data_IF_182814681321
#
_entry.id   IF_182814681321
#
_cell.length_a   1.000
_cell.length_b   1.000
_cell.length_c   1.000
_cell.angle_alpha   90.00
_cell.angle_beta   90.00
_cell.angle_gamma   90.00
#
_symmetry.space_group_name_H-M   'P 1'
#
loop_
_entity.id
_entity.type
_entity.pdbx_description
1 polymer ?
#
# COMPACT_ATOMS: atom_id res chain seq x y z
N UNK A 1 16.27 -13.14 -22.26
CA UNK A 1 16.07 -14.25 -21.14
C UNK A 1 14.82 -12.95 -20.61
N UNK A 2 13.78 -13.50 -20.36
CA UNK A 2 12.47 -13.21 -19.67
C UNK A 2 12.95 -13.50 -18.10
N UNK A 3 13.59 -13.62 -17.72
CA UNK A 3 14.31 -13.78 -16.58
C UNK A 3 13.58 -12.70 -15.18
N UNK A 4 12.55 -14.08 -14.87
CA UNK A 4 11.38 -13.48 -13.94
C UNK A 4 12.88 -12.33 -12.61
N UNK A 5 12.06 -11.70 -12.44
CA UNK A 5 13.18 -10.79 -11.42
C UNK A 5 12.23 -11.89 -9.73
N UNK A 6 13.41 -11.74 -8.87
CA UNK A 6 13.81 -12.69 -7.57
C UNK A 6 11.54 -11.61 -6.92
N UNK A 7 11.22 -12.59 -6.81
CA UNK A 7 9.98 -11.92 -6.21
C UNK A 7 9.68 -12.29 -4.62
N UNK A 8 9.17 -11.61 -3.75
CA UNK A 8 8.68 -12.07 -2.41
C UNK A 8 7.44 -11.85 -1.80
N UNK A 9 6.96 -12.86 -1.21
CA UNK A 9 5.75 -12.72 -0.43
C UNK A 9 5.59 -11.88 0.55
N UNK A 10 5.22 -11.09 1.02
CA UNK A 10 4.43 -9.91 1.61
C UNK A 10 2.95 -10.19 2.63
N UNK A 11 3.56 -10.89 4.02
CA UNK A 11 1.52 -10.87 4.52
C UNK A 11 1.31 -9.44 4.81
N UNK A 12 0.38 -8.72 5.13
CA UNK A 12 -0.18 -7.54 5.58
C UNK A 12 -1.27 -8.59 6.17
N UNK A 13 -1.65 -7.12 7.49
CA UNK A 13 -2.75 -6.61 8.36
C UNK A 13 -3.78 -6.59 7.20
N UNK A 14 -5.17 -6.96 6.88
CA UNK A 14 -6.12 -6.14 6.81
C UNK A 14 -6.03 -4.25 6.29
N UNK A 15 -6.12 -3.96 7.43
CA UNK A 15 -6.24 -2.52 8.31
C UNK A 15 -4.89 -1.70 7.69
N UNK A 16 -3.54 -2.56 7.01
CA UNK A 16 -2.52 -2.03 7.01
C UNK A 16 -2.70 -1.78 5.50
N UNK A 17 -3.21 -2.78 4.56
CA UNK A 17 -2.95 -2.57 3.48
C UNK A 17 -4.39 -1.51 2.63
N UNK A 18 -5.36 -1.46 3.47
CA UNK A 18 -6.22 -0.38 3.41
C UNK A 18 -5.63 0.78 3.51
N UNK A 19 -5.09 1.30 4.81
CA UNK A 19 -4.35 2.46 4.81
C UNK A 19 -3.49 3.08 3.85
N UNK A 20 -2.38 1.93 3.39
CA UNK A 20 -1.75 1.83 2.61
C UNK A 20 -2.15 2.08 1.00
N UNK A 21 -2.92 1.42 0.71
CA UNK A 21 -3.94 1.70 -0.29
C UNK A 21 -4.23 2.91 -1.14
N UNK A 22 -4.98 3.36 0.28
CA UNK A 22 -5.89 4.98 0.34
C UNK A 22 -4.93 5.79 0.29
N UNK A 23 -3.66 5.65 1.03
CA UNK A 23 -2.72 6.66 0.85
C UNK A 23 -1.92 6.90 -0.39
N UNK A 24 -1.64 5.34 -1.34
CA UNK A 24 -0.69 5.58 -2.29
C UNK A 24 -1.36 6.27 -3.38
N UNK A 25 -2.81 5.91 -3.29
CA UNK A 25 -3.87 6.19 -4.12
C UNK A 25 -3.99 7.92 -4.26
N UNK A 26 -3.94 8.05 -3.02
CA UNK A 26 -4.19 9.72 -3.25
C UNK A 26 -3.06 10.71 -2.25
N UNK A 27 -1.89 10.02 -2.84
CA UNK A 27 -1.16 11.17 -2.60
C UNK A 27 -0.10 11.32 -4.10
N UNK A 28 0.69 12.58 -4.56
CA UNK A 28 1.39 12.87 -5.12
C UNK A 28 2.84 12.29 -5.33
N UNK A 29 2.90 11.17 -5.12
CA UNK A 29 4.28 10.82 -5.05
C UNK A 29 5.99 11.70 -5.51
N UNK A 30 5.31 12.90 -6.39
CA UNK A 30 5.85 13.82 -6.87
C UNK A 30 6.54 14.08 -5.41
N UNK A 31 5.78 14.80 -4.25
CA UNK A 31 5.98 15.09 -3.32
C UNK A 31 6.59 14.45 -2.33
N UNK A 32 7.02 13.18 -2.43
CA UNK A 32 6.85 12.31 -1.26
C UNK A 32 8.33 12.50 -1.20
N UNK A 33 9.15 12.95 -0.11
CA UNK A 33 10.49 13.04 0.31
C UNK A 33 11.41 11.57 -0.11
N UNK A 34 12.10 12.03 -1.36
CA UNK A 34 13.12 10.44 -1.39
C UNK A 34 14.44 10.76 -1.73
N UNK A 35 15.25 9.64 -1.38
CA UNK A 35 16.97 10.01 -1.97
C UNK A 35 17.33 9.22 -2.80
N UNK A 36 16.50 8.53 -3.49
CA UNK A 36 16.78 7.73 -5.32
C UNK A 36 15.30 7.68 -5.27
N UNK A 37 15.38 7.52 -6.97
CA UNK A 37 14.03 7.75 -8.22
C UNK A 37 13.33 6.29 -7.94
N UNK A 38 14.27 5.55 -7.47
CA UNK A 38 14.13 3.58 -7.26
C UNK A 38 13.13 3.69 -6.36
N UNK A 39 12.98 4.69 -4.94
CA UNK A 39 11.75 4.69 -4.05
C UNK A 39 10.53 5.05 -4.60
N UNK A 40 10.19 6.04 -5.46
CA UNK A 40 9.19 6.35 -5.59
C UNK A 40 8.58 5.03 -6.66
N UNK A 41 9.60 4.57 -7.67
CA UNK A 41 9.26 3.23 -8.32
C UNK A 41 8.96 2.20 -7.57
N UNK A 42 9.31 2.02 -6.40
CA UNK A 42 8.86 1.14 -5.78
C UNK A 42 7.35 1.29 -4.84
N UNK A 43 7.02 2.51 -4.58
CA UNK A 43 5.80 2.63 -4.17
C UNK A 43 4.78 2.66 -5.42
N UNK A 44 5.30 3.10 -6.56
CA UNK A 44 3.89 2.38 -7.50
C UNK A 44 3.92 1.53 -7.66
N UNK A 45 4.86 0.47 -8.19
CA UNK A 45 4.97 -0.81 -8.01
C UNK A 45 4.09 -1.18 -6.99
N UNK A 46 4.15 -1.11 -5.53
CA UNK A 46 4.13 -1.31 -4.40
C UNK A 46 1.67 -1.21 -4.97
N UNK A 47 1.65 0.07 -4.78
CA UNK A 47 0.21 -0.22 -4.75
C UNK A 47 -0.58 -0.85 -6.75
N UNK A 48 0.34 -1.00 -7.57
CA UNK A 48 0.05 -1.66 -8.60
C UNK A 48 -0.20 -3.14 -7.90
N UNK A 49 0.44 -3.64 -7.65
CA UNK A 49 0.34 -4.76 -6.84
C UNK A 49 -0.71 -5.20 -5.62
N UNK A 50 -1.08 -4.12 -5.12
CA UNK A 50 -2.28 -4.23 -4.44
C UNK A 50 -3.82 -4.11 -4.79
N UNK A 51 -3.35 -3.34 -6.23
CA UNK A 51 -4.70 -3.31 -6.86
C UNK A 51 -5.06 -4.98 -7.59
N UNK A 52 -3.54 -5.64 -8.19
CA UNK A 52 -4.24 -7.13 -8.99
C UNK A 52 -3.47 -7.72 -8.23
N UNK A 53 -2.87 -8.12 -7.17
CA UNK A 53 -2.58 -9.39 -6.89
C UNK A 53 -3.36 -9.94 -5.26
N UNK A 54 -3.65 -8.50 -4.62
CA UNK A 54 -4.43 -8.99 -3.37
C UNK A 54 -6.31 -10.02 -3.72
N UNK A 55 -6.53 -10.78 -2.69
CA UNK A 55 -7.84 -11.49 -2.85
C UNK A 55 -8.94 -10.64 -2.24
N UNK A 56 -8.68 -8.87 -1.90
CA UNK A 56 -9.99 -8.07 -1.60
C UNK A 56 -10.12 -6.59 -2.21
N UNK A 57 -11.23 -6.34 -2.19
CA UNK A 57 -11.40 -5.30 -3.05
C UNK A 57 -10.81 -4.11 -2.43
N UNK A 58 -9.63 -3.19 -2.50
CA UNK A 58 -8.92 -1.98 -1.62
C UNK A 58 -9.64 -0.81 -2.39
N UNK A 59 -10.33 -0.97 -4.01
CA UNK A 59 -10.71 0.03 -4.80
C UNK A 59 -12.17 0.77 -4.28
N UNK A 60 -12.98 0.13 -3.56
CA UNK A 60 -14.28 0.00 -3.21
C UNK A 60 -14.43 0.01 -1.52
N UNK A 61 -13.33 0.39 -0.99
CA UNK A 61 -13.38 0.51 1.09
C UNK A 61 -14.32 2.07 0.96
N UNK A 62 -14.79 2.18 1.43
CA UNK A 62 -15.83 3.01 2.46
C UNK A 62 -15.01 3.94 2.62
N UNK A 63 -15.33 5.27 3.24
CA UNK A 63 -14.83 6.31 4.31
C UNK A 63 -14.32 6.04 5.48
N UNK A 64 -15.58 5.29 5.85
CA UNK A 64 -16.16 4.55 6.99
C UNK A 64 -15.23 3.77 7.50
N UNK A 65 -14.75 2.20 6.43
CA UNK A 65 -13.93 1.61 6.65
C UNK A 65 -12.24 2.19 6.65
N UNK A 66 -11.64 3.01 5.75
CA UNK A 66 -10.57 3.92 5.79
C UNK A 66 -10.40 4.21 6.99
N UNK A 67 -11.86 4.97 7.93
CA UNK A 67 -11.05 5.87 9.32
C UNK A 67 -11.07 4.53 10.36
N UNK A 68 -12.12 3.45 10.03
CA UNK A 68 -11.75 1.93 11.05
C UNK A 68 -10.45 1.47 10.99
N UNK A 69 -9.53 1.40 9.81
CA UNK A 69 -8.65 0.64 9.72
C UNK A 69 -7.12 1.71 10.34
N UNK A 70 -7.41 3.27 9.87
CA UNK A 70 -6.45 3.73 10.53
C UNK A 70 -6.75 4.11 11.92
N UNK A 71 -8.00 4.05 12.31
CA UNK A 71 -7.86 3.62 13.78
C UNK A 71 -7.75 1.86 14.47
N UNK A 72 -7.42 1.30 14.05
CA UNK A 72 -6.92 0.04 14.43
C UNK A 72 -5.25 -0.29 14.25
N UNK A 73 -5.43 0.68 13.15
CA UNK A 73 -3.74 0.40 12.67
C UNK A 73 -2.80 1.34 14.19
N UNK A 74 -3.50 2.44 14.49
CA UNK A 74 -2.74 3.25 15.12
C UNK A 74 -3.08 2.39 16.72
N UNK A 75 -3.78 1.62 16.93
CA UNK A 75 -4.15 0.90 17.69
C UNK A 75 -2.96 -0.09 18.11
N UNK A 76 -2.70 -0.93 17.25
CA UNK A 76 -1.94 -1.81 17.21
C UNK A 76 -0.37 -1.47 16.91
N UNK A 77 0.39 -0.12 16.59
CA UNK A 77 1.68 0.09 16.66
C UNK A 77 2.08 0.70 17.74
N UNK A 78 1.61 0.46 18.63
CA UNK A 78 2.15 0.24 20.10
C UNK A 78 3.37 1.50 20.18
N UNK A 79 2.87 2.62 20.35
CA UNK A 79 3.40 3.75 20.43
C UNK A 79 2.69 4.58 21.65
#
# INVERSE_FOLDING_TARGET
MNDELPTVMLRLWLADAIVLFDWLSNTDLNLVPITHPAQKQALADLQSRMEWDIDTDLENVTDEEIAAAQAEVARDMGW
#
